data_IF_495926099647
#
_entry.id   IF_495926099647
#
_cell.length_a   1.000
_cell.length_b   1.000
_cell.length_c   1.000
_cell.angle_alpha   90.00
_cell.angle_beta   90.00
_cell.angle_gamma   90.00
#
_symmetry.space_group_name_H-M   'P 1'
#
loop_
_entity.id
_entity.type
_entity.pdbx_description
1 polymer ?
#
# COMPACT_ATOMS: atom_id res chain seq x y z
N UNK A 1 30.09 27.56 45.53
CA UNK A 1 31.26 28.46 44.47
C UNK A 1 31.45 26.88 43.79
N UNK A 2 30.24 26.65 42.59
CA UNK A 2 30.92 25.68 41.87
C UNK A 2 31.96 25.07 41.08
N UNK A 3 32.83 24.29 40.97
CA UNK A 3 34.06 24.29 40.74
C UNK A 3 33.77 24.23 38.88
N UNK A 4 34.67 24.95 38.43
CA UNK A 4 35.05 24.93 36.73
C UNK A 4 35.24 23.14 36.33
N UNK A 5 35.93 22.33 37.28
CA UNK A 5 35.84 21.22 36.82
C UNK A 5 34.65 20.06 36.93
N UNK A 6 33.53 20.77 38.30
CA UNK A 6 32.38 19.81 37.98
C UNK A 6 31.73 20.11 36.61
N UNK A 7 31.65 21.59 36.36
CA UNK A 7 31.20 21.67 34.87
C UNK A 7 31.46 20.87 34.04
N UNK A 8 33.21 20.45 33.90
CA UNK A 8 33.43 20.16 33.10
C UNK A 8 33.08 18.19 32.78
N UNK A 9 32.49 17.94 33.90
CA UNK A 9 32.10 16.47 34.31
C UNK A 9 30.96 16.35 33.29
N UNK A 10 29.84 17.37 34.03
CA UNK A 10 28.47 17.43 33.45
C UNK A 10 28.06 17.63 31.92
N UNK A 11 29.29 18.28 31.18
CA UNK A 11 29.13 18.88 29.75
C UNK A 11 28.33 17.56 28.74
N UNK A 12 29.59 16.68 28.89
CA UNK A 12 29.29 15.05 28.32
C UNK A 12 27.61 15.39 28.08
N UNK A 13 27.16 14.96 29.38
CA UNK A 13 25.82 14.22 29.44
C UNK A 13 24.88 15.69 29.11
N UNK A 14 25.31 16.97 29.66
CA UNK A 14 24.28 17.94 28.79
C UNK A 14 24.23 18.16 27.29
N UNK A 15 25.57 17.94 26.55
CA UNK A 15 25.17 17.86 24.97
C UNK A 15 24.78 16.43 24.90
N UNK A 16 25.04 15.62 25.29
CA UNK A 16 24.07 13.93 24.79
C UNK A 16 22.83 14.16 24.61
N UNK A 17 22.54 14.82 26.29
CA UNK A 17 20.82 14.97 26.14
C UNK A 17 20.42 15.88 25.11
N UNK A 18 20.53 17.07 24.99
CA UNK A 18 20.44 18.22 24.04
C UNK A 18 20.53 17.63 22.68
N UNK A 19 22.07 16.74 22.32
CA UNK A 19 22.01 16.40 20.86
C UNK A 19 20.83 15.50 20.47
N UNK A 20 20.59 14.43 21.28
CA UNK A 20 19.17 13.32 21.19
C UNK A 20 18.03 14.15 21.32
N UNK A 21 17.43 15.18 22.31
CA UNK A 21 16.50 16.01 21.87
C UNK A 21 16.17 16.54 20.78
N UNK A 22 17.41 17.14 20.06
CA UNK A 22 17.51 17.93 18.96
C UNK A 22 17.41 17.14 18.00
N UNK A 23 17.84 15.48 17.76
CA UNK A 23 17.93 14.90 16.79
C UNK A 23 16.63 13.96 16.90
N UNK A 24 16.22 13.75 18.05
CA UNK A 24 14.50 13.32 18.00
C UNK A 24 13.62 14.30 17.29
N UNK A 25 13.54 15.73 17.88
CA UNK A 25 12.95 16.72 17.21
C UNK A 25 13.02 16.55 15.80
N UNK A 26 14.21 17.02 15.48
CA UNK A 26 14.21 16.93 13.45
C UNK A 26 13.82 15.61 13.06
N UNK A 27 14.34 14.59 13.52
CA UNK A 27 13.59 13.06 12.84
C UNK A 27 12.47 13.17 13.07
N UNK A 28 11.57 13.38 13.83
CA UNK A 28 10.21 13.60 13.73
C UNK A 28 9.47 14.58 12.71
N UNK A 29 9.89 16.06 12.48
CA UNK A 29 9.93 16.87 11.58
C UNK A 29 9.61 16.06 10.50
N UNK A 30 11.25 15.68 9.95
CA UNK A 30 11.32 14.81 8.58
C UNK A 30 10.72 13.62 8.17
N UNK A 31 10.51 13.08 9.19
CA UNK A 31 9.77 12.12 9.10
C UNK A 31 7.91 11.92 8.26
N UNK A 32 7.62 13.40 9.55
CA UNK A 32 6.22 13.54 8.82
C UNK A 32 6.09 14.16 7.65
N UNK A 33 7.36 14.79 7.14
CA UNK A 33 7.17 15.06 5.56
C UNK A 33 7.52 14.28 4.76
N UNK A 34 8.50 13.53 4.64
CA UNK A 34 8.88 12.40 3.75
C UNK A 34 7.68 11.58 3.86
N UNK A 35 6.84 11.20 5.21
CA UNK A 35 5.55 10.30 5.27
C UNK A 35 4.73 10.48 4.11
N UNK A 36 4.48 12.18 4.25
CA UNK A 36 3.30 12.65 3.63
C UNK A 36 4.06 12.54 2.02
N UNK A 37 4.59 12.75 1.57
CA UNK A 37 5.52 12.58 0.39
C UNK A 37 5.16 11.11 -0.38
N UNK A 38 5.92 10.44 0.59
CA UNK A 38 5.62 8.85 0.13
C UNK A 38 4.13 7.93 0.06
N UNK A 39 3.67 8.67 1.56
CA UNK A 39 2.00 8.31 1.37
C UNK A 39 0.72 8.61 0.17
N UNK A 40 1.38 9.92 -0.36
CA UNK A 40 0.41 10.97 -1.82
C UNK A 40 0.92 9.89 -2.83
N UNK A 41 2.47 9.81 -3.30
CA UNK A 41 2.79 9.28 -4.69
C UNK A 41 2.51 8.04 -4.50
N UNK A 42 2.50 7.28 -3.26
CA UNK A 42 2.50 5.94 -3.44
C UNK A 42 0.88 5.38 -3.17
N UNK A 43 -0.11 6.04 -2.67
CA UNK A 43 -1.02 5.93 -2.07
C UNK A 43 -1.92 5.99 -3.68
N UNK A 44 -1.29 7.34 -4.21
CA UNK A 44 -2.19 7.45 -5.85
C UNK A 44 -2.21 5.87 -7.03
N UNK A 45 -1.08 5.44 -6.58
CA UNK A 45 -0.30 3.94 -7.35
C UNK A 45 -1.50 3.12 -6.74
N UNK A 46 -1.60 2.88 -5.85
CA UNK A 46 -2.23 2.01 -5.05
C UNK A 46 -3.85 2.41 -5.12
N UNK A 47 -4.32 3.02 -5.39
CA UNK A 47 -5.77 3.75 -5.55
C UNK A 47 -5.96 3.00 -7.07
N UNK A 48 -5.51 3.90 -7.84
CA UNK A 48 -5.25 3.95 -9.36
C UNK A 48 -5.53 1.55 -9.50
N UNK A 49 -4.70 1.10 -9.17
CA UNK A 49 -4.80 0.13 -9.22
C UNK A 49 -5.74 -0.95 -8.84
N UNK A 50 -6.08 -0.54 -7.84
CA UNK A 50 -7.30 -0.91 -6.82
C UNK A 50 -8.71 -0.82 -7.58
N UNK A 51 -8.73 0.29 -8.14
CA UNK A 51 -9.79 1.03 -8.95
C UNK A 51 -9.98 0.40 -9.87
N UNK A 52 -9.22 -0.12 -10.82
CA UNK A 52 -9.11 -0.89 -11.98
C UNK A 52 -9.65 -2.45 -11.75
N UNK A 53 -9.04 -2.70 -11.02
CA UNK A 53 -9.31 -3.83 -10.69
C UNK A 53 -10.65 -4.43 -10.36
N UNK A 54 -11.35 -3.76 -9.27
CA UNK A 54 -12.66 -3.46 -9.45
C UNK A 54 -13.35 -3.51 -10.08
N UNK A 55 -13.19 -2.24 -11.12
CA UNK A 55 -14.08 -1.58 -12.44
C UNK A 55 -14.13 -3.21 -13.09
N UNK A 56 -12.39 -3.72 -13.90
CA UNK A 56 -12.66 -4.62 -14.66
C UNK A 56 -13.62 -5.65 -14.05
N UNK A 57 -13.59 -6.34 -12.87
CA UNK A 57 -14.33 -6.94 -12.29
C UNK A 57 -15.51 -7.71 -12.60
N UNK A 58 -16.08 -6.14 -12.22
CA UNK A 58 -17.57 -5.81 -12.51
C UNK A 58 -18.25 -5.57 -13.45
N UNK A 59 -17.07 -4.82 -14.52
CA UNK A 59 -17.75 -4.73 -16.38
C UNK A 59 -17.98 -6.23 -16.68
N UNK A 60 -17.13 -7.26 -16.17
CA UNK A 60 -17.19 -9.08 -16.61
C UNK A 60 -18.47 -8.96 -15.85
N UNK A 61 -18.86 -9.23 -14.56
CA UNK A 61 -20.01 -9.24 -13.81
C UNK A 61 -21.22 -9.16 -14.44
N UNK A 62 -20.80 -7.76 -15.05
CA UNK A 62 -22.47 -7.15 -15.74
C UNK A 62 -22.47 -8.05 -17.16
N UNK A 63 -21.11 -8.29 -17.70
CA UNK A 63 -21.58 -8.54 -19.01
C UNK A 63 -22.00 -9.71 -19.25
N UNK A 64 -21.58 -10.81 -17.73
CA UNK A 64 -22.50 -12.01 -17.71
C UNK A 64 -23.42 -12.00 -17.67
N UNK A 65 -24.44 -11.09 -16.70
CA UNK A 65 -25.96 -10.88 -16.76
C UNK A 65 -25.93 -11.08 -18.01
N UNK A 66 -25.36 -9.90 -18.74
CA UNK A 66 -26.36 -10.11 -20.53
C UNK A 66 -26.09 -11.41 -21.34
N UNK A 67 -24.99 -11.53 -21.06
CA UNK A 67 -24.13 -12.60 -21.86
C UNK A 67 -24.04 -14.10 -21.09
N UNK A 68 -24.75 -15.32 -20.24
CA UNK A 68 -24.27 -15.89 -19.44
C UNK A 68 -23.09 -16.54 -20.14
N UNK A 69 -22.90 -17.02 -21.16
CA UNK A 69 -22.11 -17.87 -22.25
C UNK A 69 -20.63 -16.88 -22.05
N UNK A 70 -20.22 -16.08 -22.04
CA UNK A 70 -19.03 -15.40 -22.07
C UNK A 70 -18.90 -15.66 -20.67
N UNK A 71 -19.25 -15.83 -19.76
CA UNK A 71 -18.26 -16.15 -18.23
C UNK A 71 -19.04 -17.42 -17.25
N UNK A 72 -17.87 -18.29 -17.84
CA UNK A 72 -18.38 -19.64 -16.63
C UNK A 72 -18.76 -19.37 -15.10
N UNK A 73 -19.40 -20.08 -14.55
CA UNK A 73 -20.10 -19.56 -13.12
C UNK A 73 -18.52 -20.11 -12.21
N UNK A 74 -17.54 -20.26 -12.60
CA UNK A 74 -15.90 -20.29 -12.30
C UNK A 74 -15.29 -18.97 -11.92
N UNK A 75 -15.46 -18.50 -12.81
CA UNK A 75 -14.68 -17.34 -13.35
C UNK A 75 -15.78 -15.86 -12.42
N UNK A 76 -17.41 -16.17 -12.52
CA UNK A 76 -18.12 -15.61 -11.59
C UNK A 76 -17.80 -15.38 -10.43
N UNK A 77 -17.57 -16.35 -9.72
CA UNK A 77 -16.85 -16.70 -8.72
C UNK A 77 -15.83 -16.09 -7.87
N UNK A 78 -15.14 -16.20 -8.94
CA UNK A 78 -13.60 -15.28 -8.89
C UNK A 78 -13.10 -14.30 -9.13
N UNK A 79 -14.10 -13.53 -9.85
CA UNK A 79 -14.79 -12.04 -10.57
C UNK A 79 -15.13 -11.45 -9.10
N UNK A 80 -15.99 -12.29 -8.20
CA UNK A 80 -16.55 -11.71 -7.33
C UNK A 80 -15.16 -11.68 -5.83
N UNK A 81 -14.59 -12.58 -5.39
CA UNK A 81 -13.90 -12.76 -5.02
C UNK A 81 -12.24 -11.35 -5.08
N UNK A 82 -12.32 -11.26 -6.54
CA UNK A 82 -11.56 -10.18 -6.68
C UNK A 82 -12.72 -8.38 -6.10
N UNK A 83 -13.30 -8.70 -6.29
CA UNK A 83 -14.51 -7.44 -5.83
C UNK A 83 -14.14 -7.46 -4.07
N UNK A 84 -14.20 -8.59 -3.02
CA UNK A 84 -14.29 -8.58 -2.04
C UNK A 84 -12.81 -8.71 -1.37
N UNK A 85 -12.03 -9.04 -2.04
CA UNK A 85 -10.80 -8.53 -2.09
C UNK A 85 -10.27 -7.14 -2.09
N UNK A 86 -10.75 -6.50 -3.40
CA UNK A 86 -10.16 -5.13 -3.10
C UNK A 86 -11.40 -4.04 -2.20
N UNK A 87 -12.16 -4.18 -1.97
CA UNK A 87 -12.82 -3.93 -0.54
C UNK A 87 -12.80 -3.92 0.62
N UNK A 88 -11.81 -5.36 0.98
CA UNK A 88 -10.75 -5.62 2.34
C UNK A 88 -9.77 -5.18 2.36
N UNK A 89 -9.15 -3.89 1.14
CA UNK A 89 -8.16 -3.62 1.47
C UNK A 89 -8.32 -2.33 2.16
N UNK A 90 -7.08 -2.11 3.17
CA UNK A 90 -7.33 -0.82 4.15
C UNK A 90 -7.35 0.12 4.13
N UNK A 91 -7.88 1.31 4.25
CA UNK A 91 -7.99 2.98 4.02
C UNK A 91 -7.25 3.64 4.96
N UNK A 92 -6.94 3.55 5.52
CA UNK A 92 -6.06 3.50 6.96
C UNK A 92 -4.89 2.90 7.48
N UNK A 93 -3.74 3.54 6.97
CA UNK A 93 -2.25 3.08 7.43
C UNK A 93 -1.99 2.99 8.61
N UNK A 94 -2.05 0.98 9.16
CA UNK A 94 -1.71 0.17 10.71
C UNK A 94 -0.77 -0.13 10.18
N UNK A 95 -0.08 -0.93 11.18
CA UNK A 95 0.80 -2.14 11.37
C UNK A 95 0.47 -3.72 10.77
N UNK A 96 -1.16 -3.62 10.95
CA UNK A 96 -1.61 -4.65 10.21
C UNK A 96 -1.78 -4.55 8.88
N UNK A 97 -2.07 -3.67 8.37
CA UNK A 97 -2.22 -3.30 6.94
C UNK A 97 -2.10 -4.31 5.73
N UNK A 98 -1.21 -4.78 5.66
CA UNK A 98 -0.30 -5.59 5.03
C UNK A 98 -0.68 -4.80 3.67
N UNK A 99 -0.66 -3.83 2.81
CA UNK A 99 -0.52 -3.29 1.69
C UNK A 99 -0.31 -4.10 0.54
N UNK A 100 1.25 -4.50 0.44
CA UNK A 100 1.71 -5.10 -0.73
C UNK A 100 1.22 -6.44 -0.60
N UNK A 101 0.67 -7.16 0.41
CA UNK A 101 0.47 -8.53 0.22
C UNK A 101 -0.76 -9.04 -0.62
N UNK A 102 -1.77 -8.16 0.20
CA UNK A 102 -3.48 -8.29 -0.44
C UNK A 102 -3.33 -7.60 -2.07
N UNK A 103 -2.49 -6.71 -2.29
CA UNK A 103 -2.08 -5.87 -3.70
C UNK A 103 -1.36 -7.30 -5.00
N UNK A 104 -0.64 -7.78 -4.27
CA UNK A 104 0.11 -9.20 -4.63
C UNK A 104 -1.35 -10.25 -4.86
N UNK A 105 -1.79 -10.56 -3.92
CA UNK A 105 -3.33 -11.39 -4.07
C UNK A 105 -4.17 -11.13 -5.19
N UNK A 106 -4.42 -9.86 -5.06
CA UNK A 106 -5.29 -9.02 -6.21
C UNK A 106 -5.17 -9.01 -7.33
N UNK A 107 -4.23 -8.75 -7.56
CA UNK A 107 -3.24 -9.08 -8.91
C UNK A 107 -3.31 -10.66 -9.71
N UNK A 108 -3.06 -11.39 -8.50
CA UNK A 108 -2.76 -13.21 -8.91
C UNK A 108 -4.25 -13.65 -9.21
N UNK A 109 -5.24 -12.83 -8.21
CA UNK A 109 -6.52 -13.56 -8.80
C UNK A 109 -7.00 -13.13 -9.99
N UNK A 110 -6.58 -11.73 -10.62
CA UNK A 110 -6.43 -10.94 -11.86
C UNK A 110 -6.06 -11.92 -12.78
N UNK A 111 -4.36 -12.05 -12.49
CA UNK A 111 -4.25 -13.16 -13.77
C UNK A 111 -4.65 -14.41 -14.15
N UNK A 112 -5.00 -14.71 -13.19
CA UNK A 112 -5.95 -16.47 -13.03
C UNK A 112 -7.43 -15.77 -13.88
N UNK A 113 -7.77 -14.74 -13.51
CA UNK A 113 -9.51 -14.84 -14.29
C UNK A 113 -9.06 -14.23 -15.55
N UNK A 114 -8.35 -13.26 -16.21
CA UNK A 114 -7.95 -13.04 -17.14
C UNK A 114 -7.65 -14.01 -17.92
N UNK A 115 -6.63 -15.00 -17.69
CA UNK A 115 -6.49 -16.12 -18.33
C UNK A 115 -7.79 -17.37 -18.63
N UNK A 116 -8.46 -17.47 -17.76
CA UNK A 116 -9.63 -18.18 -17.78
C UNK A 116 -10.92 -17.26 -18.31
N UNK A 117 -11.11 -15.94 -19.09
CA UNK A 117 -11.62 -15.66 -19.63
C UNK A 117 -11.07 -15.38 -21.26
N UNK A 118 -10.06 -15.76 -21.37
CA UNK A 118 -9.40 -15.52 -22.77
C UNK A 118 -8.74 -14.02 -23.36
N UNK A 119 -9.02 -13.23 -22.47
CA UNK A 119 -8.41 -12.09 -22.48
C UNK A 119 -6.72 -12.26 -21.91
N UNK A 120 -5.95 -11.36 -22.87
CA UNK A 120 -4.31 -11.58 -22.41
C UNK A 120 -4.21 -10.50 -20.88
N UNK A 121 -3.66 -10.79 -20.36
CA UNK A 121 -3.73 -9.91 -18.93
C UNK A 121 -2.80 -8.59 -19.59
N UNK A 122 -3.18 -7.71 -20.24
CA UNK A 122 -2.13 -6.63 -20.71
C UNK A 122 -2.49 -5.91 -20.13
N UNK A 123 -2.80 -5.85 -18.90
CA UNK A 123 -2.65 -4.55 -17.44
C UNK A 123 -1.13 -4.83 -17.04
N UNK A 124 -0.09 -4.10 -17.71
CA UNK A 124 0.94 -3.95 -16.92
C UNK A 124 0.73 -2.75 -15.76
N UNK A 125 -0.19 -2.87 -14.76
CA UNK A 125 0.05 -1.70 -14.16
C UNK A 125 1.06 -2.13 -13.19
N UNK A 126 1.29 -1.13 -12.66
CA UNK A 126 2.73 -0.66 -11.89
C UNK A 126 3.27 -1.87 -10.94
N UNK A 127 3.96 -3.02 -11.61
CA UNK A 127 4.87 -4.03 -10.81
C UNK A 127 5.84 -3.60 -10.32
N UNK A 128 6.20 -1.82 -11.24
CA UNK A 128 7.95 -1.62 -10.35
C UNK A 128 7.54 -0.69 -9.29
N UNK A 129 6.34 -0.32 -8.62
CA UNK A 129 6.63 0.95 -7.21
C UNK A 129 6.43 -0.25 -6.37
N UNK A 130 6.24 -0.95 -5.64
CA UNK A 130 6.32 -1.84 -4.65
C UNK A 130 7.91 -2.78 -3.99
N UNK A 131 8.70 -2.81 -5.19
CA UNK A 131 10.17 -2.89 -4.61
C UNK A 131 10.69 -1.97 -3.50
N UNK A 132 10.47 -1.96 -2.04
CA UNK A 132 11.30 -1.50 -1.29
C UNK A 132 11.68 -2.64 -0.15
#
# INVERSE_FOLDING_TARGET
>A
MEDIFDRIIDIEGEYESTGYAEGLADGKRVGIVEGRELGCEHGFDIGKDLGFYKGWAQEWLRAAESHPELVSERAKKKLQAIQDAVNAVPTVNNEGAHFSERIKDIQLKFKTVSAMLGVGAGAELSTNSLSY
#
